data_IF_924091769534
#
_entry.id   IF_924091769534
#
_cell.length_a   1.000
_cell.length_b   1.000
_cell.length_c   1.000
_cell.angle_alpha   90.00
_cell.angle_beta   90.00
_cell.angle_gamma   90.00
#
_symmetry.space_group_name_H-M   'P 1'
#
loop_
_entity.id
_entity.type
_entity.pdbx_description
1 polymer ?
#
# COMPACT_ATOMS: atom_id res chain seq x y z
N UNK A 1 11.24 0.29 35.22
CA UNK A 1 10.09 1.04 34.43
C UNK A 1 10.78 1.17 33.05
N UNK A 2 11.69 2.32 33.13
CA UNK A 2 12.42 2.42 31.58
C UNK A 2 13.06 1.47 31.02
N UNK A 3 13.53 0.74 31.62
CA UNK A 3 14.28 -1.10 30.76
C UNK A 3 13.49 -1.80 30.70
N UNK A 4 12.01 -2.07 31.44
CA UNK A 4 10.97 -2.77 30.95
C UNK A 4 10.09 -2.47 29.65
N UNK A 5 9.77 -1.07 29.96
CA UNK A 5 9.76 -0.88 28.40
C UNK A 5 10.16 -0.86 27.49
N UNK A 6 11.70 -0.39 27.37
CA UNK A 6 12.55 -0.66 26.50
C UNK A 6 12.32 -2.25 25.69
N UNK A 7 12.42 -2.74 26.64
CA UNK A 7 12.40 -4.23 26.35
C UNK A 7 11.31 -5.12 25.00
N UNK A 8 10.00 -4.20 25.86
CA UNK A 8 8.48 -4.55 25.14
C UNK A 8 8.75 -3.71 23.92
N UNK A 9 9.19 -2.67 23.56
CA UNK A 9 10.10 -1.53 22.29
C UNK A 9 10.57 -2.75 21.44
N UNK A 10 11.65 -3.23 22.30
CA UNK A 10 12.39 -4.33 21.24
C UNK A 10 11.68 -5.40 20.81
N UNK A 11 10.92 -5.67 21.61
CA UNK A 11 10.31 -7.25 21.00
C UNK A 11 8.71 -6.60 19.58
N UNK A 12 8.32 -5.47 19.76
CA UNK A 12 7.57 -4.77 18.89
C UNK A 12 7.89 -4.71 17.92
N UNK A 13 9.39 -4.26 17.91
CA UNK A 13 10.21 -3.73 16.60
C UNK A 13 10.91 -5.06 15.74
N UNK A 14 11.14 -6.25 16.88
CA UNK A 14 11.28 -7.60 16.33
C UNK A 14 10.41 -8.77 15.80
N UNK A 15 8.99 -7.85 15.91
CA UNK A 15 7.70 -8.44 15.58
C UNK A 15 7.51 -8.05 13.78
N UNK A 16 8.90 -7.14 13.64
CA UNK A 16 9.01 -6.84 12.18
C UNK A 16 9.88 -6.87 11.59
N UNK A 17 10.98 -8.00 11.88
CA UNK A 17 12.20 -8.35 11.59
C UNK A 17 11.75 -9.29 10.01
N UNK A 18 12.51 -9.21 9.39
CA UNK A 18 12.47 -9.67 8.37
C UNK A 18 11.22 -9.29 6.97
N UNK A 19 9.97 -8.11 7.52
CA UNK A 19 9.28 -7.51 6.76
C UNK A 19 9.44 -6.79 5.77
N UNK A 20 10.60 -6.70 5.62
CA UNK A 20 11.40 -5.92 4.09
C UNK A 20 11.61 -7.00 2.98
N UNK A 21 12.13 -7.49 3.60
CA UNK A 21 12.48 -9.13 2.32
C UNK A 21 11.54 -10.12 2.42
N UNK A 22 10.38 -10.61 3.57
CA UNK A 22 9.67 -11.60 2.87
C UNK A 22 8.11 -11.15 2.90
N UNK A 23 7.94 -9.83 3.23
CA UNK A 23 6.58 -9.51 2.81
C UNK A 23 6.72 -8.11 1.26
N UNK A 24 7.20 -7.21 2.05
CA UNK A 24 7.41 -6.30 0.94
C UNK A 24 7.51 -6.52 -0.59
N UNK A 25 8.91 -7.59 -0.17
CA UNK A 25 8.92 -7.87 -2.07
C UNK A 25 8.27 -8.87 -2.53
N UNK A 26 7.05 -9.42 -1.53
CA UNK A 26 5.93 -9.84 -2.35
C UNK A 26 4.74 -9.39 -3.00
N UNK A 27 4.81 -8.31 -1.94
CA UNK A 27 3.34 -6.90 -2.64
C UNK A 27 4.03 -6.67 -4.15
N UNK A 28 5.44 -6.45 -4.11
CA UNK A 28 6.35 -6.32 -5.05
C UNK A 28 6.06 -6.70 -6.22
N UNK A 29 6.19 -7.78 -5.93
CA UNK A 29 6.43 -9.37 -6.89
C UNK A 29 5.03 -9.16 -8.11
N UNK A 30 3.73 -9.47 -6.49
CA UNK A 30 2.73 -9.97 -7.32
C UNK A 30 1.80 -9.00 -7.67
N UNK A 31 1.91 -8.30 -8.96
CA UNK A 31 1.41 -7.51 -9.32
C UNK A 31 -0.31 -8.13 -9.84
N UNK A 32 -0.87 -7.79 -9.71
CA UNK A 32 -2.45 -7.66 -10.20
C UNK A 32 -3.45 -8.66 -9.14
N UNK A 33 -2.82 -9.77 -8.74
CA UNK A 33 -3.69 -11.24 -8.08
C UNK A 33 -3.57 -11.00 -7.01
N UNK A 34 -2.63 -10.28 -6.36
CA UNK A 34 -2.96 -10.10 -4.59
C UNK A 34 -3.78 -10.01 -3.64
N UNK A 35 -4.46 -11.36 -3.16
CA UNK A 35 -5.71 -11.75 -2.26
C UNK A 35 -4.62 -11.43 -0.83
N UNK A 36 -5.72 -9.96 -0.12
CA UNK A 36 -5.05 -9.97 1.07
C UNK A 36 -5.37 -10.91 2.18
N UNK A 37 -6.99 -11.75 2.00
CA UNK A 37 -7.41 -12.27 2.59
C UNK A 37 -6.36 -13.62 2.79
N UNK A 38 -6.25 -14.03 1.78
CA UNK A 38 -5.37 -14.96 1.47
C UNK A 38 -3.98 -15.10 2.03
N UNK A 39 -3.08 -14.02 1.92
CA UNK A 39 -2.03 -13.60 2.21
C UNK A 39 -2.15 -13.37 3.86
N UNK A 40 -3.23 -12.82 4.76
CA UNK A 40 -3.65 -12.29 6.22
C UNK A 40 -3.59 -14.30 6.67
N UNK A 41 -3.98 -14.71 5.86
CA UNK A 41 -4.27 -16.44 6.69
C UNK A 41 -3.01 -16.89 6.48
N UNK A 42 -2.03 -17.04 5.68
CA UNK A 42 -0.66 -17.80 5.40
C UNK A 42 0.56 -17.22 6.25
N UNK A 43 0.24 -15.58 6.51
CA UNK A 43 1.16 -15.10 7.20
C UNK A 43 0.96 -14.35 8.36
N UNK A 44 -0.49 -13.99 9.29
CA UNK A 44 -1.05 -13.70 10.41
C UNK A 44 -1.54 -14.74 11.19
N UNK A 45 -1.78 -14.72 12.71
CA UNK A 45 -2.49 -15.26 13.07
C UNK A 45 -4.34 -14.77 13.41
N UNK A 46 -4.94 -15.74 13.55
CA UNK A 46 -6.68 -15.60 13.40
C UNK A 46 -7.00 -14.06 14.18
N UNK A 47 -6.91 -12.76 13.12
CA UNK A 47 -7.32 -11.63 13.49
C UNK A 47 -8.79 -11.83 14.27
N UNK A 48 -9.10 -11.50 15.47
CA UNK A 48 -10.69 -11.71 15.91
C UNK A 48 -11.50 -10.84 16.40
N UNK A 49 -11.46 -9.50 15.53
CA UNK A 49 -11.44 -8.04 15.43
C UNK A 49 -12.17 -7.72 14.49
N UNK A 50 -10.98 -8.27 13.26
CA UNK A 50 -10.90 -7.98 11.13
C UNK A 50 -10.85 -8.84 10.81
N UNK A 51 -11.89 -9.98 10.39
CA UNK A 51 -11.44 -10.79 9.62
C UNK A 51 -10.61 -10.60 8.27
N UNK A 52 -10.07 -11.71 7.54
CA UNK A 52 -9.39 -11.19 6.65
C UNK A 52 -9.69 -10.41 5.31
N UNK A 53 -9.16 -9.90 5.22
CA UNK A 53 -9.33 -9.30 3.99
C UNK A 53 -10.21 -8.01 4.56
N UNK A 54 -10.87 -8.08 5.80
CA UNK A 54 -11.12 -6.59 6.05
C UNK A 54 -11.07 -5.65 6.28
N UNK A 55 -11.40 -4.53 5.70
CA UNK A 55 -10.76 -3.39 5.81
C UNK A 55 -11.39 -2.11 6.66
N UNK A 56 -11.01 -1.49 7.57
CA UNK A 56 -11.55 -0.78 8.89
C UNK A 56 -12.27 0.38 7.67
N UNK A 57 -13.41 0.66 8.51
CA UNK A 57 -14.19 1.52 8.65
C UNK A 57 -13.32 2.88 8.26
N UNK A 58 -13.23 4.03 7.18
CA UNK A 58 -12.70 5.28 7.55
C UNK A 58 -10.81 5.79 6.92
N UNK A 59 -10.31 4.36 6.41
CA UNK A 59 -8.81 4.42 5.67
C UNK A 59 -9.54 4.77 4.53
N UNK A 60 -10.86 4.73 3.46
CA UNK A 60 -11.07 4.69 1.93
C UNK A 60 -11.84 5.91 1.68
N UNK A 61 -13.16 5.70 2.85
CA UNK A 61 -14.60 7.22 2.79
C UNK A 61 -14.04 8.10 2.88
N UNK A 62 -13.82 8.95 1.78
CA UNK A 62 -14.30 10.48 1.18
C UNK A 62 -13.43 11.43 0.07
N UNK A 63 -12.63 10.93 -0.36
CA UNK A 63 -12.26 11.46 -1.55
C UNK A 63 -12.79 10.86 -2.90
N UNK A 64 -13.40 11.66 -3.52
CA UNK A 64 -13.88 11.42 -4.42
C UNK A 64 -13.30 11.75 -6.32
N UNK A 65 -11.89 11.50 -5.72
CA UNK A 65 -11.35 11.79 -7.38
C UNK A 65 -11.28 10.54 -8.04
N UNK A 66 -12.14 10.52 -9.21
CA UNK A 66 -11.59 9.05 -10.02
C UNK A 66 -10.03 8.94 -10.80
N UNK A 67 -9.19 8.01 -9.61
CA UNK A 67 -7.93 7.79 -10.40
C UNK A 67 -7.77 7.00 -12.11
N UNK A 68 -6.87 7.39 -12.50
CA UNK A 68 -6.36 6.44 -13.26
C UNK A 68 -5.98 5.51 -13.35
N UNK A 69 -6.42 4.56 -14.12
CA UNK A 69 -6.27 3.19 -13.68
C UNK A 69 -4.99 2.50 -13.25
N UNK A 70 -3.98 3.18 -13.59
CA UNK A 70 -2.62 3.09 -12.92
C UNK A 70 -2.47 3.42 -11.49
N UNK A 71 -3.18 4.86 -11.16
CA UNK A 71 -2.81 5.65 -9.97
C UNK A 71 -3.86 4.37 -8.75
N UNK A 72 -5.15 3.61 -9.45
CA UNK A 72 -5.79 3.00 -8.68
C UNK A 72 -4.95 1.77 -8.04
N UNK A 73 -4.38 1.09 -8.84
CA UNK A 73 -3.12 -0.17 -9.01
C UNK A 73 -2.13 0.21 -7.97
N UNK A 74 -1.75 1.42 -8.12
CA UNK A 74 -0.53 1.59 -6.91
C UNK A 74 -1.15 1.98 -5.50
N UNK A 75 -1.69 2.51 -5.88
CA UNK A 75 -2.84 2.93 -4.76
C UNK A 75 -3.66 1.64 -3.72
N UNK A 76 -4.28 0.99 -4.61
CA UNK A 76 -4.47 -0.73 -4.24
C UNK A 76 -3.53 -1.21 -3.54
N UNK A 77 -2.40 -1.78 -3.97
CA UNK A 77 -0.76 -2.22 -3.89
C UNK A 77 -0.53 -1.79 -2.42
N UNK A 78 -0.34 -0.30 -2.18
CA UNK A 78 0.22 0.44 -0.95
C UNK A 78 -0.99 0.76 0.17
N UNK A 79 -2.30 0.68 -0.47
CA UNK A 79 -3.13 0.21 0.92
C UNK A 79 -3.05 -1.37 1.52
N UNK A 80 -3.03 -2.13 0.36
CA UNK A 80 -2.96 -3.56 1.02
C UNK A 80 -1.90 -4.16 1.59
N UNK A 81 -0.55 -3.49 1.53
CA UNK A 81 0.82 -3.49 2.21
C UNK A 81 0.54 -2.66 3.70
N UNK A 82 -0.39 -1.55 3.51
CA UNK A 82 -0.16 -0.62 4.80
C UNK A 82 -1.13 -1.61 5.53
N UNK A 83 -2.09 -2.12 4.85
CA UNK A 83 -2.99 -2.85 5.98
C UNK A 83 -2.37 -3.90 6.52
N UNK A 84 -1.95 -4.76 5.81
CA UNK A 84 -1.32 -6.03 6.45
C UNK A 84 -0.12 -5.30 7.72
N UNK A 85 0.82 -4.61 7.28
CA UNK A 85 1.17 -4.05 8.47
C UNK A 85 0.53 -3.72 9.49
N UNK A 86 -0.50 -2.99 9.24
CA UNK A 86 -1.25 -2.43 10.45
C UNK A 86 -1.79 -3.99 11.27
N UNK A 87 -2.31 -4.89 10.66
CA UNK A 87 -2.76 -6.25 11.04
C UNK A 87 -1.62 -6.99 12.15
N UNK A 88 -0.62 -7.00 11.51
CA UNK A 88 0.89 -7.14 12.01
C UNK A 88 1.06 -6.78 13.02
N UNK A 89 1.24 -5.28 12.99
CA UNK A 89 1.85 -4.78 13.95
C UNK A 89 0.49 -5.14 15.58
N UNK A 90 -0.54 -4.77 15.36
CA UNK A 90 -1.75 -5.27 16.28
C UNK A 90 -1.45 -6.63 16.95
N UNK A 91 -1.33 -7.90 16.19
CA UNK A 91 -0.90 -9.28 16.43
C UNK A 91 0.51 -9.01 17.28
N UNK A 92 1.31 -8.26 16.63
CA UNK A 92 3.22 -8.18 17.75
C UNK A 92 2.63 -7.74 19.16
N UNK A 93 1.95 -6.30 19.32
CA UNK A 93 1.36 -5.71 20.21
C UNK A 93 0.51 -6.42 20.75
N UNK A 94 -0.53 -7.26 20.25
CA UNK A 94 -1.32 -8.34 21.09
C UNK A 94 -0.53 -9.36 22.04
N UNK A 95 0.59 -9.76 21.39
CA UNK A 95 1.81 -10.96 21.62
C UNK A 95 1.99 -10.25 23.60
N UNK A 96 2.72 -9.07 22.80
CA UNK A 96 3.59 -8.35 24.18
C UNK A 96 2.45 -7.76 25.40
N UNK A 97 0.98 -7.60 24.96
CA UNK A 97 0.17 -7.44 26.27
C UNK A 97 -0.03 -9.02 26.61
N UNK A 98 -0.35 -10.00 26.16
CA UNK A 98 -0.68 -10.91 26.64
C UNK A 98 0.38 -11.83 27.21
N UNK A 99 1.76 -11.39 27.17
CA UNK A 99 2.84 -11.38 28.09
C UNK A 99 2.92 -11.13 29.53
N UNK A 100 2.77 -9.63 28.85
CA UNK A 100 2.60 -9.00 30.26
C UNK A 100 1.04 -8.95 31.56
N UNK A 101 0.20 -9.59 30.58
CA UNK A 101 -0.65 -10.00 31.52
C UNK A 101 -0.21 -11.37 32.38
N UNK A 102 0.48 -11.94 31.81
CA UNK A 102 0.65 -13.36 32.18
C UNK A 102 1.42 -13.34 33.17
N UNK A 103 2.68 -12.17 33.20
CA UNK A 103 3.35 -11.93 33.70
C UNK A 103 3.02 -11.63 35.24
N UNK A 104 2.45 -10.40 35.11
CA UNK A 104 1.72 -10.05 36.23
C UNK A 104 0.53 -11.05 37.00
N UNK A 105 0.24 -12.15 36.11
CA UNK A 105 -0.59 -12.91 36.79
C UNK A 105 -0.13 -14.16 37.42
N UNK A 106 1.18 -14.55 36.93
CA UNK A 106 1.64 -15.03 37.78
C UNK A 106 2.72 -14.67 38.98
N UNK A 107 2.71 -12.96 39.32
CA UNK A 107 3.52 -12.88 39.70
C UNK A 107 1.84 -12.20 41.23
N UNK A 108 1.09 -12.48 40.93
CA UNK A 108 -0.07 -12.48 41.40
C UNK A 108 -0.39 -13.77 42.06
N UNK A 109 -0.42 -14.76 41.12
CA UNK A 109 -0.42 -16.25 41.92
C UNK A 109 0.77 -17.09 42.93
N UNK A 110 1.55 -16.22 42.78
CA UNK A 110 2.46 -16.39 44.39
C UNK A 110 2.40 -15.28 44.97
N UNK A 111 1.66 -14.77 45.00
CA UNK A 111 0.79 -13.77 46.27
C UNK A 111 -0.18 -14.56 46.65
N UNK A 112 -0.77 -15.12 45.95
CA UNK A 112 -1.99 -15.61 46.02
C UNK A 112 -2.03 -17.09 47.19
N UNK A 113 -0.57 -17.39 47.07
CA UNK A 113 -0.43 -18.59 47.48
C UNK A 113 -0.42 -18.57 49.30
N UNK A 114 -0.90 -17.54 49.82
CA UNK A 114 -0.65 -17.05 51.34
C UNK A 114 -2.19 -16.46 52.19
N UNK A 115 -3.50 -16.70 50.96
CA UNK A 115 -4.77 -16.55 51.54
C UNK A 115 -5.85 -17.01 50.53
N UNK A 116 -6.15 -18.20 51.01
CA UNK A 116 -7.18 -19.45 50.34
C UNK A 116 -8.51 -18.98 51.12
N UNK A 117 -9.26 -18.29 50.71
CA UNK A 117 -11.10 -18.36 51.08
C UNK A 117 -11.75 -17.55 49.99
N UNK A 118 -12.37 -18.98 48.72
CA UNK A 118 -13.23 -18.35 48.06
C UNK A 118 -14.22 -17.90 48.87
N UNK A 119 -15.61 -17.01 48.20
CA UNK A 119 -17.05 -17.95 47.25
C UNK A 119 -17.64 -17.44 46.17
N UNK A 120 -17.63 -17.99 45.37
CA UNK A 120 -19.38 -18.02 44.47
C UNK A 120 -18.88 -16.48 43.63
N UNK A 121 -18.92 -17.36 41.96
CA UNK A 121 -19.07 -16.53 40.56
C UNK A 121 -20.89 -16.53 40.69
N UNK A 122 -20.93 -14.92 40.40
CA UNK A 122 -22.24 -14.59 39.94
C UNK A 122 -21.93 -13.80 38.45
N UNK A 123 -23.21 -14.78 37.68
CA UNK A 123 -22.12 -13.55 36.04
C UNK A 123 -23.68 -12.97 36.14
N UNK A 124 -23.86 -11.70 36.05
CA UNK A 124 -24.16 -10.74 35.35
C UNK A 124 -23.63 -9.81 34.10
N UNK A 125 -24.36 -9.73 32.91
CA UNK A 125 -24.07 -8.96 32.00
C UNK A 125 -24.65 -7.75 31.58
N UNK A 126 -24.08 -6.56 31.30
CA UNK A 126 -24.52 -5.38 30.91
C UNK A 126 -24.75 -5.03 30.22
N UNK A 127 -25.24 -5.14 28.96
CA UNK A 127 -25.53 -4.30 27.42
C UNK A 127 -25.21 -2.82 27.63
N UNK A 128 -24.45 -2.11 26.47
CA UNK A 128 -24.50 -1.26 25.98
C UNK A 128 -24.05 -0.16 26.69
N UNK A 129 -23.04 1.18 26.64
CA UNK A 129 -23.55 2.38 26.46
C UNK A 129 -22.04 3.22 25.92
N UNK A 130 -22.42 4.20 24.95
CA UNK A 130 -21.71 4.57 24.10
C UNK A 130 -20.51 5.81 24.56
N UNK A 131 -19.50 5.13 24.16
CA UNK A 131 -18.02 5.90 24.32
C UNK A 131 -17.95 7.19 23.43
N UNK A 132 -18.12 8.09 24.94
CA UNK A 132 -17.68 9.41 25.05
C UNK A 132 -15.90 9.88 24.44
N UNK A 133 -16.00 10.44 23.57
CA UNK A 133 -14.39 10.66 22.88
C UNK A 133 -14.06 11.78 23.89
N UNK A 134 -13.24 11.47 24.38
CA UNK A 134 -12.41 12.60 25.37
C UNK A 134 -11.27 13.44 24.59
N UNK A 135 -11.29 14.49 24.69
CA UNK A 135 -10.25 15.60 23.89
C UNK A 135 -9.15 15.63 24.31
N UNK A 136 -8.40 15.08 23.44
CA UNK A 136 -7.32 15.82 24.20
C UNK A 136 -6.50 16.85 24.22
N UNK A 137 -6.50 17.44 25.70
CA UNK A 137 -5.80 18.48 25.48
C UNK A 137 -4.03 18.20 25.74
N UNK A 138 -3.54 19.03 24.62
CA UNK A 138 -2.57 19.11 24.66
C UNK A 138 -1.62 20.23 25.74
N UNK A 139 -0.74 19.50 26.66
CA UNK A 139 -0.25 20.32 27.54
C UNK A 139 1.05 21.21 26.65
N UNK A 140 0.85 22.81 27.31
CA UNK A 140 1.39 23.66 26.61
C UNK A 140 2.74 23.69 27.37
N UNK A 141 3.36 23.11 28.18
CA UNK A 141 4.54 23.24 28.51
C UNK A 141 5.98 22.00 28.52
N UNK A 142 5.53 21.08 27.25
CA UNK A 142 6.51 20.18 27.18
C UNK A 142 7.52 20.56 26.35
N UNK A 143 8.19 20.81 27.29
CA UNK A 143 9.72 21.18 26.70
C UNK A 143 10.22 19.89 26.23
N UNK A 144 10.60 20.28 24.83
CA UNK A 144 11.03 19.47 23.37
C UNK A 144 12.74 19.59 23.34
N UNK A 145 13.68 18.39 23.79
CA UNK A 145 14.88 18.82 23.64
C UNK A 145 15.72 18.18 22.11
N UNK A 146 16.29 18.74 21.79
CA UNK A 146 17.28 18.19 20.39
C UNK A 146 18.33 18.22 20.69
N UNK A 147 18.99 16.94 20.51
CA UNK A 147 20.33 16.74 20.75
C UNK A 147 20.86 17.01 22.16
N UNK A 148 19.97 17.00 22.83
CA UNK A 148 20.36 17.41 24.40
C UNK A 148 20.38 18.43 24.86
N UNK A 149 19.84 19.75 23.93
CA UNK A 149 19.68 20.90 24.47
C UNK A 149 18.00 21.57 24.47
N UNK A 150 18.17 22.34 25.18
CA UNK A 150 16.93 22.93 25.50
C UNK A 150 16.58 23.89 25.03
N UNK A 151 15.97 23.94 23.68
CA UNK A 151 15.89 24.90 22.81
C UNK A 151 14.99 26.21 23.16
N UNK A 152 14.98 27.31 23.08
CA UNK A 152 14.37 28.66 23.37
C UNK A 152 12.73 28.55 22.58
N UNK A 153 11.81 29.03 22.57
CA UNK A 153 10.48 29.27 22.18
C UNK A 153 10.95 30.13 21.17
N UNK A 154 11.69 30.81 20.51
CA UNK A 154 11.68 31.65 19.42
C UNK A 154 12.30 30.42 18.57
N UNK A 155 13.63 30.21 18.93
CA UNK A 155 14.52 28.98 18.31
C UNK A 155 13.51 28.15 17.25
N UNK A 156 12.62 27.78 18.37
CA UNK A 156 11.80 26.45 17.59
C UNK A 156 11.14 27.18 16.79
N UNK A 157 10.53 28.35 17.24
CA UNK A 157 9.52 28.99 16.20
C UNK A 157 10.00 29.53 14.56
N UNK A 158 11.58 29.67 14.44
CA UNK A 158 12.24 30.30 13.39
C UNK A 158 12.60 28.84 12.88
N UNK A 159 12.42 27.74 13.48
CA UNK A 159 12.93 26.10 13.39
C UNK A 159 11.61 25.63 12.35
N UNK A 160 10.53 25.78 12.75
CA UNK A 160 9.32 25.52 12.54
C UNK A 160 9.11 26.32 11.06
N UNK A 161 9.41 27.59 11.08
CA UNK A 161 9.09 28.49 9.67
C UNK A 161 9.77 27.65 8.86
N UNK A 162 11.25 27.96 8.71
CA UNK A 162 12.36 26.93 8.20
C UNK A 162 11.90 25.73 7.46
N UNK A 163 11.27 24.87 8.47
CA UNK A 163 10.89 23.61 7.77
C UNK A 163 9.64 23.67 7.06
N UNK A 164 9.03 24.49 7.25
CA UNK A 164 7.49 24.99 6.82
C UNK A 164 8.12 25.23 5.70
N UNK A 165 8.59 26.43 5.13
CA UNK A 165 9.59 26.93 3.88
C UNK A 165 10.13 26.43 2.93
N UNK A 166 11.03 25.09 3.80
CA UNK A 166 12.02 23.88 2.54
C UNK A 166 10.65 23.13 2.02
N UNK A 167 9.79 22.76 3.24
CA UNK A 167 8.34 21.56 2.34
C UNK A 167 8.14 22.51 1.68
N UNK A 168 7.79 24.06 1.35
CA UNK A 168 6.74 24.34 0.53
C UNK A 168 7.24 24.20 -0.54
N UNK A 169 8.99 24.76 -0.94
CA UNK A 169 9.93 24.64 -1.78
C UNK A 169 9.84 23.49 -2.23
N UNK A 170 10.21 22.00 -1.70
CA UNK A 170 9.92 20.64 -2.19
C UNK A 170 8.77 20.23 -2.90
N UNK A 171 7.88 20.79 -2.34
CA UNK A 171 6.37 20.72 -2.89
C UNK A 171 6.15 21.18 -3.95
N UNK A 172 6.96 22.84 -4.60
CA UNK A 172 6.99 23.31 -5.59
C UNK A 172 7.28 22.95 -6.66
N UNK A 173 8.84 22.09 -6.20
CA UNK A 173 9.42 21.36 -7.28
C UNK A 173 9.08 20.37 -7.46
N UNK A 174 8.22 19.77 -6.50
CA UNK A 174 7.30 18.64 -7.12
C UNK A 174 6.55 18.68 -8.46
N UNK A 175 5.96 19.71 -8.31
CA UNK A 175 4.80 20.20 -9.05
C UNK A 175 5.23 20.44 -10.16
N UNK A 176 6.57 21.54 -10.61
CA UNK A 176 6.98 21.25 -11.80
C UNK A 176 7.61 20.25 -12.46
N UNK A 177 7.90 18.80 -11.76
CA UNK A 177 8.37 17.41 -12.57
C UNK A 177 7.12 17.08 -12.81
N UNK A 178 5.72 17.24 -12.19
CA UNK A 178 5.02 16.61 -12.36
C UNK A 178 4.20 17.04 -14.06
N UNK A 179 3.96 18.38 -13.87
CA UNK A 179 4.17 19.31 -14.70
C UNK A 179 4.71 18.56 -16.49
N UNK A 180 6.34 18.89 -16.34
CA UNK A 180 6.95 18.74 -16.87
C UNK A 180 6.60 17.18 -17.62
N UNK A 181 6.33 16.26 -16.31
CA UNK A 181 6.68 14.39 -16.62
C UNK A 181 4.60 14.74 -17.65
N UNK A 182 3.86 15.04 -17.34
CA UNK A 182 2.61 15.47 -18.06
C UNK A 182 2.51 15.93 -19.22
N UNK A 183 2.96 17.06 -19.65
CA UNK A 183 3.54 17.77 -20.56
C UNK A 183 4.11 16.15 -22.01
N UNK A 184 4.93 15.66 -21.31
CA UNK A 184 5.92 15.17 -22.15
C UNK A 184 5.59 13.14 -22.51
N UNK A 185 4.45 13.29 -21.14
CA UNK A 185 3.42 12.16 -21.46
C UNK A 185 2.59 12.89 -22.87
N UNK A 186 2.13 13.57 -23.00
CA UNK A 186 1.17 14.36 -24.05
C UNK A 186 1.89 14.18 -25.70
N UNK A 187 3.05 14.58 -25.29
CA UNK A 187 3.43 14.46 -26.46
C UNK A 187 3.90 13.08 -27.17
N UNK A 188 3.96 12.09 -25.92
CA UNK A 188 4.64 10.63 -26.35
C UNK A 188 3.09 10.54 -27.03
N UNK A 189 2.01 10.51 -26.20
CA UNK A 189 0.31 9.64 -26.75
C UNK A 189 0.28 10.59 -28.26
N UNK A 190 0.46 11.84 -28.58
CA UNK A 190 0.07 12.53 -29.69
C UNK A 190 0.84 11.84 -30.55
N UNK A 191 2.33 11.47 -30.34
CA UNK A 191 2.82 10.63 -31.50
C UNK A 191 3.21 9.17 -31.54
N UNK A 192 2.56 8.40 -30.42
CA UNK A 192 1.70 6.88 -30.73
C UNK A 192 0.52 7.07 -31.32
N UNK A 193 -0.55 7.92 -31.35
CA UNK A 193 -1.97 7.70 -32.41
C UNK A 193 -1.74 8.09 -33.28
N UNK A 194 -0.46 8.72 -34.23
CA UNK A 194 0.17 8.91 -35.23
C UNK A 194 1.04 7.94 -35.85
N UNK A 195 1.45 7.12 -35.11
CA UNK A 195 2.11 6.23 -35.47
C UNK A 195 1.28 4.79 -35.56
N UNK A 196 -0.19 4.90 -35.02
CA UNK A 196 -0.93 3.88 -34.97
C UNK A 196 -1.78 4.02 -35.95
N UNK A 197 -2.30 5.78 -36.30
CA UNK A 197 -3.03 5.63 -38.04
C UNK A 197 -1.83 5.40 -39.14
N UNK A 198 -1.09 5.56 -38.96
CA UNK A 198 0.15 5.11 -40.33
C UNK A 198 0.13 3.86 -40.40
N UNK A 199 0.30 3.22 -39.17
CA UNK A 199 0.71 1.29 -39.25
C UNK A 199 -0.70 0.92 -39.59
N UNK A 200 -2.11 1.39 -39.58
CA UNK A 200 -3.27 0.99 -40.09
C UNK A 200 -3.94 1.56 -41.86
N UNK A 201 -2.96 2.60 -42.63
CA UNK A 201 -3.02 3.27 -43.78
C UNK A 201 -1.99 1.88 -44.18
N UNK A 202 -0.94 1.52 -43.74
CA UNK A 202 -0.16 0.45 -44.66
C UNK A 202 -0.38 -0.51 -44.31
N UNK A 203 -0.67 -1.32 -43.24
CA UNK A 203 -1.44 -2.18 -43.32
C UNK A 203 -3.17 -2.20 -44.73
N UNK A 204 -3.18 -1.48 -44.67
CA UNK A 204 -4.38 -1.46 -45.76
C UNK A 204 -4.14 -1.33 -47.55
N UNK A 205 -2.72 -0.47 -47.39
CA UNK A 205 -1.76 -0.88 -48.61
C UNK A 205 -1.61 -1.78 -49.22
N UNK A 206 -0.60 -2.72 -48.41
CA UNK A 206 -0.39 -4.17 -48.26
C UNK A 206 -1.05 -5.15 -48.76
N UNK A 207 -2.27 -4.55 -47.88
CA UNK A 207 -3.87 -5.96 -48.05
C UNK A 207 -3.69 -6.05 -49.56
N UNK A 208 -3.91 -4.28 -50.33
CA UNK A 208 -4.32 -4.14 -51.67
C UNK A 208 -3.03 -4.70 -52.84
N UNK A 209 -2.08 -4.45 -52.41
CA UNK A 209 -0.96 -4.85 -52.88
C UNK A 209 -0.65 -6.44 -53.47
N UNK A 210 -0.82 -7.26 -51.99
CA UNK A 210 -0.96 -8.55 -52.11
C UNK A 210 -2.38 -9.36 -52.78
N UNK A 211 -3.57 -8.61 -52.92
CA UNK A 211 -4.70 -9.15 -54.02
C UNK A 211 -3.86 -8.79 -55.51
N UNK A 212 -3.31 -7.74 -55.76
CA UNK A 212 -2.83 -7.04 -57.45
C UNK A 212 -2.30 -8.01 -57.98
N UNK A 213 -0.80 -8.23 -56.71
CA UNK A 213 -0.17 -9.38 -57.25
C UNK A 213 -0.76 -10.99 -57.63
N UNK A 214 -1.92 -11.32 -56.21
CA UNK A 214 -2.49 -12.81 -56.35
C UNK A 214 -2.94 -12.88 -57.93
N UNK A 215 -3.68 -11.36 -58.65
CA UNK A 215 -4.08 -11.34 -59.83
C UNK A 215 -3.38 -11.57 -61.07
N UNK A 216 -2.06 -10.80 -60.79
CA UNK A 216 -1.05 -10.92 -61.53
C UNK A 216 -0.75 -12.11 -61.95
N UNK A 217 -0.33 -13.12 -61.36
CA UNK A 217 0.34 -14.62 -60.59
C UNK A 217 -0.89 -15.45 -61.56
N UNK A 218 -2.02 -14.84 -61.34
CA UNK A 218 -2.94 -16.13 -61.93
C UNK A 218 -3.29 -15.43 -63.59
N UNK A 219 -2.97 -14.30 -63.66
CA UNK A 219 -2.73 -14.24 -65.12
C UNK A 219 -1.77 -14.79 -66.05
N UNK A 220 -0.47 -14.00 -65.26
CA UNK A 220 0.98 -15.02 -65.77
C UNK A 220 0.66 -16.02 -65.93
N UNK A 221 0.02 -17.31 -65.23
CA UNK A 221 -0.26 -18.63 -65.15
C UNK A 221 -0.98 -19.19 -66.58
N UNK A 222 -1.79 -18.50 -66.75
CA UNK A 222 -2.43 -18.38 -68.06
C UNK A 222 -2.00 -17.88 -68.82
N UNK A 223 -1.55 -17.07 -69.37
CA UNK A 223 -0.60 -17.12 -70.59
C UNK A 223 0.73 -18.21 -70.40
N UNK A 224 1.43 -18.33 -69.37
CA UNK A 224 1.90 -19.84 -69.73
C UNK A 224 1.39 -21.19 -69.96
N UNK A 225 0.31 -20.82 -69.98
CA UNK A 225 -0.69 -22.54 -70.38
C UNK A 225 -1.03 -22.16 -71.87
N UNK A 226 -1.55 -20.82 -72.09
CA UNK A 226 -1.63 -20.62 -73.52
C UNK A 226 -0.31 -20.70 -74.63
N UNK A 227 0.73 -20.25 -73.93
CA UNK A 227 2.06 -20.17 -74.38
C UNK A 227 2.35 -21.58 -75.28
N UNK A 228 2.26 -22.50 -73.82
CA UNK A 228 2.52 -24.31 -74.14
C UNK A 228 1.76 -24.16 -75.09
N UNK A 229 0.41 -24.48 -75.18
CA UNK A 229 -0.45 -24.82 -76.04
C UNK A 229 -0.44 -24.31 -77.26
N UNK A 230 -0.21 -23.45 -77.89
CA UNK A 230 0.59 -22.65 -78.91
C UNK A 230 1.60 -23.54 -79.49
N UNK A 231 2.64 -24.18 -79.11
CA UNK A 231 3.95 -24.82 -79.39
C UNK A 231 3.81 -26.53 -79.61
N UNK A 232 2.43 -27.31 -79.47
CA UNK A 232 2.38 -27.86 -79.70
C UNK A 232 1.19 -28.45 -80.87
#
# INVERSE_FOLDING_TARGET
MKEVLKQYLEEFYRGFAGFELEHLQDFHNRNMKFNLAEYEIQHLEKDEIYGPGIIPIGILDNRKDKPSIAKTLNYKMILTASLFTMKLGGETFAKIIKKILRENSSEGAAAATTSRTTPALRWESPTSNPMIISQVVVDPNATMTKDGKQLTAEEWNKEKTQIIDEMKACVEQSREKVNEANFLLKESTDARDKAKARIKSLENDLKIERVQIKSLENDVRILEQEKKKAYV
#
